data_IF_736382742864
#
_entry.id   IF_736382742864
#
_cell.length_a   1.000
_cell.length_b   1.000
_cell.length_c   1.000
_cell.angle_alpha   90.00
_cell.angle_beta   90.00
_cell.angle_gamma   90.00
#
_symmetry.space_group_name_H-M   'P 1'
#
loop_
_entity.id
_entity.type
_entity.pdbx_description
1 polymer ?
#
# COMPACT_ATOMS: atom_id res chain seq x y z
N UNK A 1 -4.05 45.97 21.48
CA UNK A 1 -4.64 45.35 20.71
C UNK A 1 -6.18 45.41 20.91
N UNK A 2 -6.82 45.31 20.19
CA UNK A 2 -8.59 45.28 20.31
C UNK A 2 -8.65 43.57 20.32
N UNK A 3 -9.23 43.12 21.30
CA UNK A 3 -9.58 41.78 21.79
C UNK A 3 -11.39 41.64 20.81
N UNK A 4 -11.23 41.22 19.46
CA UNK A 4 -12.36 40.96 18.90
C UNK A 4 -12.93 40.03 19.65
N UNK A 5 -14.14 40.04 20.53
CA UNK A 5 -15.40 39.91 21.49
C UNK A 5 -16.48 39.11 20.30
N UNK A 6 -16.71 39.57 18.70
CA UNK A 6 -17.48 39.11 17.91
C UNK A 6 -17.19 37.50 17.12
N UNK A 7 -18.79 36.87 17.15
CA UNK A 7 -18.74 35.55 16.48
C UNK A 7 -17.99 36.28 14.90
N UNK A 8 -16.72 35.22 14.39
CA UNK A 8 -15.89 35.21 13.15
C UNK A 8 -16.59 34.12 12.41
N UNK A 9 -17.17 34.39 11.20
CA UNK A 9 -17.89 33.42 10.39
C UNK A 9 -16.91 33.44 9.23
N UNK A 10 -16.35 32.21 9.26
CA UNK A 10 -14.94 32.18 7.84
C UNK A 10 -15.97 31.14 7.00
N UNK A 11 -16.26 31.70 5.83
CA UNK A 11 -16.61 30.55 5.00
C UNK A 11 -15.80 29.98 4.28
N UNK A 12 -15.41 28.66 4.45
CA UNK A 12 -14.38 27.99 3.80
C UNK A 12 -15.09 27.18 2.94
N UNK A 13 -14.83 27.00 1.41
CA UNK A 13 -15.80 26.74 0.34
C UNK A 13 -15.35 25.32 0.47
N UNK A 14 -14.45 24.41 0.62
CA UNK A 14 -14.50 22.71 1.18
C UNK A 14 -14.75 21.98 2.08
N UNK A 15 -15.66 21.71 1.92
CA UNK A 15 -15.71 20.48 2.82
C UNK A 15 -14.73 19.82 3.21
N UNK A 16 -14.27 19.72 4.56
CA UNK A 16 -12.67 19.05 4.44
C UNK A 16 -12.64 17.57 4.90
N UNK A 17 -12.41 17.03 4.01
CA UNK A 17 -12.03 15.39 4.41
C UNK A 17 -11.94 14.77 5.62
N UNK A 18 -12.79 14.37 6.36
CA UNK A 18 -11.95 14.25 7.65
C UNK A 18 -11.46 12.84 8.23
N UNK A 19 -10.17 13.12 8.32
CA UNK A 19 -9.15 12.12 8.85
C UNK A 19 -9.56 11.53 9.51
N UNK A 20 -10.27 10.33 9.18
CA UNK A 20 -10.68 9.15 9.94
C UNK A 20 -10.01 7.71 9.77
N UNK A 21 -9.15 7.98 8.38
CA UNK A 21 -8.37 6.55 7.85
C UNK A 21 -7.00 6.27 8.86
N UNK A 22 -7.23 5.02 9.40
CA UNK A 22 -5.97 4.57 10.30
C UNK A 22 -5.43 3.44 9.81
N UNK A 23 -5.41 3.56 8.74
CA UNK A 23 -3.96 2.41 8.16
C UNK A 23 -2.73 2.94 8.53
N UNK A 24 -1.39 2.63 9.11
CA UNK A 24 -0.47 3.12 9.28
C UNK A 24 0.47 3.00 7.79
N UNK A 25 0.27 4.50 7.78
CA UNK A 25 1.39 4.97 6.77
C UNK A 25 2.49 5.45 6.78
N UNK A 26 3.71 4.68 6.71
CA UNK A 26 5.00 5.67 6.74
C UNK A 26 5.83 6.32 5.88
N UNK A 27 6.39 7.20 5.26
CA UNK A 27 6.93 8.09 4.50
C UNK A 27 8.31 8.49 4.35
N UNK A 28 9.26 8.38 4.10
CA UNK A 28 10.60 8.42 4.31
C UNK A 28 10.87 9.42 3.09
N UNK A 29 11.05 10.57 3.17
CA UNK A 29 11.51 12.24 2.14
C UNK A 29 12.43 12.74 2.74
N UNK A 30 11.86 14.32 1.73
CA UNK A 30 12.70 15.54 2.34
C UNK A 30 11.65 16.31 3.06
N UNK A 31 11.87 17.61 3.99
CA UNK A 31 11.28 18.70 4.08
C UNK A 31 12.62 19.88 4.68
N UNK A 32 12.30 21.03 3.89
CA UNK A 32 13.27 22.19 4.16
C UNK A 32 12.33 22.87 4.78
N UNK A 33 10.93 23.07 4.87
CA UNK A 33 10.01 23.65 5.24
C UNK A 33 9.77 22.77 7.24
N UNK A 34 9.07 23.79 7.78
CA UNK A 34 9.06 23.27 9.45
C UNK A 34 9.58 22.80 10.00
N UNK A 35 9.25 21.98 10.84
CA UNK A 35 10.05 22.03 12.50
C UNK A 35 10.54 20.64 12.27
N UNK A 36 10.29 19.82 11.85
CA UNK A 36 10.26 18.27 11.27
C UNK A 36 12.01 17.90 11.34
N UNK A 37 12.18 17.28 12.81
CA UNK A 37 13.50 17.16 13.00
C UNK A 37 14.33 15.83 11.76
N UNK A 38 15.32 16.35 11.65
CA UNK A 38 15.90 15.08 10.77
C UNK A 38 16.01 13.66 11.48
N UNK A 39 16.01 12.63 10.64
CA UNK A 39 16.17 11.00 11.53
C UNK A 39 15.44 10.67 12.65
N UNK A 40 14.47 11.44 12.58
CA UNK A 40 12.80 11.05 13.76
C UNK A 40 11.75 10.96 13.54
N UNK A 41 11.59 9.55 12.94
CA UNK A 41 10.07 9.12 13.05
C UNK A 41 8.95 10.20 13.76
N UNK A 42 7.91 10.60 13.11
CA UNK A 42 6.98 11.79 13.83
C UNK A 42 6.00 11.62 13.01
N UNK A 43 4.87 11.31 13.81
CA UNK A 43 3.45 11.22 13.30
C UNK A 43 2.66 12.34 13.15
N UNK A 44 1.89 12.30 12.13
CA UNK A 44 1.37 13.33 11.82
C UNK A 44 -0.09 13.00 11.85
N UNK A 45 -0.69 13.68 12.44
CA UNK A 45 -2.37 13.45 12.30
C UNK A 45 -3.73 14.13 12.51
N UNK A 46 -3.10 15.85 12.13
CA UNK A 46 -4.29 16.46 11.78
C UNK A 46 -3.43 17.35 10.44
N UNK A 47 -4.13 18.26 9.55
CA UNK A 47 -4.02 18.95 9.00
C UNK A 47 -2.75 20.12 9.56
N UNK A 48 -3.35 20.23 11.01
CA UNK A 48 -2.46 21.24 11.58
C UNK A 48 -1.03 20.67 11.43
N UNK A 49 -0.72 19.35 12.52
CA UNK A 49 0.17 18.54 12.47
C UNK A 49 1.07 19.09 11.37
N UNK A 50 0.46 18.65 10.05
CA UNK A 50 1.66 18.72 9.05
C UNK A 50 1.57 19.92 8.59
N UNK A 51 0.98 20.93 8.75
CA UNK A 51 1.37 22.64 8.71
C UNK A 51 2.54 22.90 9.11
N UNK A 52 1.96 22.77 10.68
CA UNK A 52 3.39 23.04 12.09
C UNK A 52 4.53 22.22 11.40
N UNK A 53 4.34 20.53 11.51
CA UNK A 53 5.95 19.91 11.36
C UNK A 53 6.53 20.08 9.97
N UNK A 54 5.44 20.09 9.16
CA UNK A 54 5.99 20.08 7.66
C UNK A 54 6.14 21.08 6.83
N UNK A 55 5.35 22.38 7.23
CA UNK A 55 5.17 23.57 6.52
C UNK A 55 4.49 23.55 5.34
N UNK A 56 4.85 24.52 4.57
CA UNK A 56 3.92 24.37 3.35
C UNK A 56 4.74 23.86 2.26
N UNK A 57 5.90 23.58 2.52
CA UNK A 57 6.47 22.36 1.82
C UNK A 57 7.83 23.51 0.49
N UNK A 58 8.82 23.62 0.17
CA UNK A 58 10.10 23.54 -0.85
C UNK A 58 9.28 23.22 -2.02
N UNK A 59 9.42 23.53 -3.14
CA UNK A 59 9.52 23.02 -4.51
C UNK A 59 9.93 21.25 -4.42
N UNK A 60 11.57 21.00 -4.02
CA UNK A 60 11.80 20.07 -4.05
C UNK A 60 11.39 18.96 -2.63
N UNK A 61 10.50 19.61 -1.63
CA UNK A 61 9.81 18.70 -0.94
C UNK A 61 9.19 18.06 -1.19
N UNK A 62 9.10 16.29 -0.56
CA UNK A 62 8.41 15.46 -0.99
C UNK A 62 7.54 14.80 0.09
N UNK A 63 8.01 15.33 1.17
CA UNK A 63 6.79 14.81 2.88
C UNK A 63 5.14 15.24 2.55
N UNK A 64 5.87 17.07 2.45
CA UNK A 64 4.51 17.53 2.72
C UNK A 64 3.25 17.68 1.47
N UNK A 65 4.13 17.47 0.23
CA UNK A 65 3.34 16.91 -1.01
C UNK A 65 2.65 15.72 -1.02
N UNK A 66 3.35 14.95 -0.22
CA UNK A 66 2.66 13.16 -0.21
C UNK A 66 1.49 13.26 1.27
N UNK A 67 1.93 13.87 2.07
CA UNK A 67 0.81 14.12 2.90
C UNK A 67 -0.26 14.59 2.72
N UNK A 68 -0.22 15.88 2.10
CA UNK A 68 -1.73 16.65 1.40
C UNK A 68 -1.87 15.65 0.45
N UNK A 69 -1.49 14.96 -0.40
CA UNK A 69 -2.42 14.05 -1.24
C UNK A 69 -3.19 12.94 -0.61
N UNK A 70 -2.35 12.01 1.14
CA UNK A 70 -2.79 11.36 1.62
C UNK A 70 -3.87 12.06 2.22
N UNK A 71 -3.69 13.10 2.86
CA UNK A 71 -4.74 13.79 4.21
C UNK A 71 -6.19 13.79 3.28
N UNK A 72 -5.51 15.35 2.11
CA UNK A 72 -6.85 15.99 1.29
C UNK A 72 -7.73 15.29 0.47
N UNK A 73 -6.83 14.02 -0.04
CA UNK A 73 -8.02 13.29 -1.34
C UNK A 73 -8.44 12.01 -0.52
N UNK A 74 -7.51 11.61 0.64
CA UNK A 74 -8.12 9.87 0.79
C UNK A 74 -8.27 10.11 2.45
N UNK A 75 -8.54 11.01 3.55
CA UNK A 75 -8.87 11.12 5.14
C UNK A 75 -7.49 10.28 5.80
N UNK A 76 -6.71 10.33 5.34
CA UNK A 76 -5.56 9.32 5.72
C UNK A 76 -4.97 10.56 7.17
N UNK A 77 -5.49 9.55 8.60
CA UNK A 77 -5.08 10.19 9.77
C UNK A 77 -3.88 9.48 10.48
N UNK A 78 -3.34 8.47 10.01
CA UNK A 78 -2.35 7.88 10.97
C UNK A 78 -0.74 7.85 10.19
N UNK A 79 -0.45 9.11 9.68
CA UNK A 79 1.55 9.04 8.50
C UNK A 79 2.35 9.46 9.57
N UNK A 80 3.33 8.21 9.43
CA UNK A 80 4.48 8.79 10.19
C UNK A 80 5.25 9.07 9.40
N UNK A 81 5.93 10.20 9.25
CA UNK A 81 7.00 11.27 8.40
C UNK A 81 8.23 10.96 8.97
N UNK A 82 9.75 10.55 8.32
CA UNK A 82 11.32 10.52 8.81
C UNK A 82 11.85 11.45 7.20
N UNK A 83 12.45 12.60 8.21
CA UNK A 83 13.01 13.01 7.19
C UNK A 83 14.51 12.77 6.94
N UNK A 84 15.16 12.73 6.03
CA UNK A 84 16.51 12.57 5.54
C UNK A 84 17.38 13.66 5.88
N UNK A 85 18.51 12.88 6.67
CA UNK A 85 19.64 13.93 7.00
C UNK A 85 19.93 14.90 6.16
N UNK A 86 20.13 14.91 4.58
CA UNK A 86 19.80 15.14 3.23
C UNK A 86 19.31 15.26 2.97
N UNK A 87 19.17 15.88 1.71
CA UNK A 87 17.72 16.35 0.81
C UNK A 87 18.21 14.99 -0.85
N UNK A 88 18.86 14.25 -0.51
CA UNK A 88 19.29 13.23 -1.05
C UNK A 88 18.83 11.61 -1.50
N UNK A 89 18.96 11.24 -2.60
CA UNK A 89 18.85 9.49 -2.07
C UNK A 89 19.84 8.60 -1.06
N UNK A 90 20.25 9.26 -0.55
CA UNK A 90 21.68 8.96 0.80
C UNK A 90 20.73 8.99 1.63
N UNK A 91 20.42 10.22 1.78
CA UNK A 91 19.53 10.97 2.66
C UNK A 91 18.60 9.89 3.40
N UNK A 92 17.52 9.92 2.39
CA UNK A 92 16.46 9.10 2.36
C UNK A 92 16.97 7.56 2.64
N UNK A 93 17.84 7.30 2.11
CA UNK A 93 18.11 5.28 2.34
C UNK A 93 18.07 5.36 3.48
N UNK A 94 19.69 6.48 4.43
CA UNK A 94 19.11 6.17 5.73
C UNK A 94 18.31 6.22 6.84
N UNK A 95 17.12 7.52 6.38
CA UNK A 95 15.91 7.62 6.98
C UNK A 95 15.04 6.43 6.91
N UNK A 96 14.98 5.65 5.86
CA UNK A 96 14.64 4.45 5.72
C UNK A 96 13.83 3.59 6.80
N UNK A 97 15.77 3.31 7.22
CA UNK A 97 15.94 2.50 8.42
C UNK A 97 15.20 2.27 10.07
N UNK A 98 14.72 3.69 10.00
CA UNK A 98 14.16 4.42 11.46
C UNK A 98 13.17 4.48 11.66
N UNK A 99 12.41 3.97 10.18
CA UNK A 99 11.00 3.69 10.07
C UNK A 99 10.70 2.11 11.38
N UNK A 100 12.00 1.21 11.12
CA UNK A 100 11.53 0.02 12.13
C UNK A 100 11.46 0.35 13.52
N UNK A 101 11.71 1.40 14.02
CA UNK A 101 11.53 2.29 15.03
C UNK A 101 10.39 3.03 15.70
N UNK A 102 9.49 3.32 14.70
CA UNK A 102 8.24 4.04 14.89
C UNK A 102 7.25 3.78 15.65
N UNK A 103 6.60 4.39 16.17
CA UNK A 103 5.70 4.23 17.47
C UNK A 103 4.73 2.90 17.26
N UNK A 104 4.05 3.54 15.95
CA UNK A 104 2.73 2.50 15.22
C UNK A 104 3.74 1.94 14.14
N UNK A 105 3.83 0.55 13.98
CA UNK A 105 4.13 -0.33 12.64
C UNK A 105 3.43 0.21 11.20
N UNK A 106 4.18 0.50 10.63
CA UNK A 106 3.78 0.96 9.48
C UNK A 106 3.27 -0.41 8.91
N UNK A 107 2.12 -0.52 7.90
CA UNK A 107 1.67 -1.92 7.03
C UNK A 107 2.47 -1.44 5.30
N UNK A 108 2.27 0.08 5.43
CA UNK A 108 2.51 0.74 3.81
C UNK A 108 3.62 1.48 4.06
N UNK A 109 4.53 1.56 3.21
CA UNK A 109 5.90 2.41 3.24
C UNK A 109 5.91 2.98 1.65
N UNK A 110 6.38 4.93 2.12
CA UNK A 110 6.58 5.60 0.84
C UNK A 110 7.97 5.83 0.97
N UNK A 111 8.21 6.04 -0.68
CA UNK A 111 9.27 6.66 -0.62
C UNK A 111 9.30 7.57 -1.82
N UNK A 112 8.61 8.94 -1.72
CA UNK A 112 8.11 9.36 -2.74
C UNK A 112 8.98 10.20 -3.43
N UNK A 113 9.41 10.06 -4.95
CA UNK A 113 10.21 10.37 -5.94
C UNK A 113 11.83 9.88 -5.44
N UNK A 114 12.10 9.30 -4.66
CA UNK A 114 12.94 8.41 -4.48
C UNK A 114 12.76 7.04 -4.82
N UNK A 115 13.64 6.16 -5.58
CA UNK A 115 13.67 4.87 -6.28
C UNK A 115 14.88 4.38 -6.65
N UNK A 116 15.77 4.85 -6.82
CA UNK A 116 17.01 4.05 -6.49
C UNK A 116 17.54 2.77 -5.84
N UNK A 117 18.44 1.98 -6.64
CA UNK A 117 18.60 0.88 -6.38
C UNK A 117 19.13 0.61 -4.84
N UNK A 118 19.76 2.13 -3.97
CA UNK A 118 20.00 2.18 -2.92
C UNK A 118 18.66 2.12 -1.95
N UNK A 119 17.71 2.73 -1.80
CA UNK A 119 16.52 2.90 -1.59
C UNK A 119 15.52 1.94 -1.89
N UNK A 120 15.38 1.41 -3.28
CA UNK A 120 14.60 -0.23 -3.08
C UNK A 120 15.44 -0.94 -2.11
N UNK A 121 16.54 -1.64 -1.94
CA UNK A 121 16.87 -2.59 -1.23
C UNK A 121 16.85 -1.93 0.38
N UNK A 122 17.16 -0.81 0.57
CA UNK A 122 16.74 -0.15 1.95
C UNK A 122 15.60 -0.62 2.36
N UNK A 123 14.15 -0.16 1.22
CA UNK A 123 13.17 -0.63 1.34
C UNK A 123 12.50 -2.07 1.61
N UNK A 124 13.14 -2.74 0.99
CA UNK A 124 12.90 -4.46 0.93
C UNK A 124 13.46 -5.01 2.30
N UNK A 125 14.33 -4.49 2.69
CA UNK A 125 15.03 -4.81 4.25
C UNK A 125 14.18 -4.53 5.02
N UNK A 126 13.91 -3.22 4.92
CA UNK A 126 12.93 -2.67 6.15
C UNK A 126 11.52 -3.44 6.02
N UNK A 127 10.21 -3.56 5.05
CA UNK A 127 9.73 -4.03 4.99
C UNK A 127 9.42 -5.88 5.13
N UNK A 128 10.13 -6.61 4.55
CA UNK A 128 10.96 -7.52 5.48
C UNK A 128 10.58 -8.14 6.92
N UNK A 129 11.83 -7.33 7.59
CA UNK A 129 11.51 -7.10 8.93
C UNK A 129 10.22 -6.95 9.54
N UNK A 130 9.75 -6.09 9.20
CA UNK A 130 8.43 -5.18 9.59
C UNK A 130 6.80 -5.66 9.00
N UNK A 131 7.28 -6.23 8.22
CA UNK A 131 5.80 -7.25 7.51
C UNK A 131 5.17 -6.13 7.43
N UNK A 132 5.50 -5.39 6.37
CA UNK A 132 5.24 -4.49 5.62
C UNK A 132 4.84 -4.53 3.92
N UNK A 133 4.18 -3.72 3.55
CA UNK A 133 4.45 -3.20 1.77
C UNK A 133 5.03 -2.07 1.45
N UNK A 134 6.13 -1.86 0.50
CA UNK A 134 6.73 -0.71 0.36
C UNK A 134 6.03 -0.43 -0.96
N UNK A 135 5.42 0.90 -1.39
CA UNK A 135 5.02 1.67 -3.24
C UNK A 135 6.02 2.66 -3.49
N UNK A 136 7.06 2.32 -4.34
CA UNK A 136 7.33 3.00 -5.20
C UNK A 136 6.59 3.41 -6.26
N UNK A 137 7.11 5.12 -7.25
CA UNK A 137 6.97 5.19 -8.61
C UNK A 137 7.88 5.25 -9.50
N UNK A 138 8.05 5.10 -10.20
CA UNK A 138 8.73 5.33 -11.47
C UNK A 138 8.45 7.13 -11.85
N UNK A 139 9.93 7.45 -11.91
CA UNK A 139 10.20 9.09 -12.13
C UNK A 139 9.19 9.57 -13.04
N UNK A 140 9.01 11.06 -12.70
CA UNK A 140 7.61 11.08 -13.48
C UNK A 140 8.65 11.58 -15.37
N UNK A 141 7.42 11.99 -16.25
CA UNK A 141 8.16 11.90 -17.30
C UNK A 141 8.98 11.31 -18.37
N UNK A 142 9.13 9.86 -17.49
CA UNK A 142 9.47 8.45 -18.24
C UNK A 142 8.56 7.56 -18.78
N UNK A 143 9.55 7.74 -20.47
CA UNK A 143 7.87 7.28 -21.35
C UNK A 143 7.51 5.67 -21.01
N UNK A 144 6.66 4.89 -21.84
CA UNK A 144 6.37 4.14 -20.98
C UNK A 144 7.10 2.76 -21.69
N UNK A 145 7.55 3.12 -22.92
CA UNK A 145 9.42 2.26 -22.79
C UNK A 145 9.86 1.73 -22.29
N UNK A 146 10.79 3.16 -21.97
CA UNK A 146 11.19 2.70 -20.94
C UNK A 146 11.16 2.83 -19.40
N UNK A 147 9.34 2.95 -19.13
CA UNK A 147 8.83 2.37 -17.51
C UNK A 147 9.25 0.65 -17.61
N UNK A 148 8.83 0.13 -18.74
CA UNK A 148 8.38 -1.27 -19.22
C UNK A 148 10.74 -1.33 -18.82
N UNK A 149 11.31 -0.66 -19.67
CA UNK A 149 12.98 -0.96 -19.84
C UNK A 149 13.29 -0.72 -18.08
N UNK A 150 13.01 -0.35 -17.59
CA UNK A 150 13.02 -0.38 -16.07
C UNK A 150 12.63 -1.43 -15.21
N UNK A 151 11.49 -1.91 -15.72
CA UNK A 151 11.18 -2.79 -14.81
C UNK A 151 11.47 -4.15 -14.89
N UNK A 152 12.32 -4.14 -16.65
CA UNK A 152 12.88 -5.59 -16.58
C UNK A 152 14.86 -5.83 -16.10
N UNK A 153 15.21 -4.01 -15.75
CA UNK A 153 16.60 -3.65 -15.17
C UNK A 153 16.41 -4.67 -13.76
N UNK A 154 18.07 -4.62 -13.33
CA UNK A 154 18.33 -5.11 -12.02
C UNK A 154 17.90 -4.40 -10.83
N UNK A 155 17.62 -4.29 -9.77
CA UNK A 155 17.32 -3.30 -9.11
C UNK A 155 16.59 -1.73 -9.47
N UNK A 156 16.33 -1.14 -8.11
CA UNK A 156 15.99 0.06 -8.47
C UNK A 156 14.10 -0.27 -8.53
N UNK A 157 13.52 0.65 -10.00
CA UNK A 157 12.12 0.08 -10.07
C UNK A 157 12.05 -1.56 -10.56
N UNK A 158 13.09 -2.12 -11.03
CA UNK A 158 13.16 -3.00 -11.77
C UNK A 158 13.37 -4.67 -10.43
N UNK A 159 13.45 -3.93 -9.32
CA UNK A 159 13.40 -5.27 -8.47
C UNK A 159 12.43 -6.07 -8.26
N UNK A 160 12.50 -7.66 -7.89
CA UNK A 160 12.05 -8.69 -7.66
C UNK A 160 11.81 -8.91 -6.66
N UNK A 161 10.38 -8.41 -5.83
CA UNK A 161 10.17 -8.56 -4.49
C UNK A 161 8.66 -8.78 -4.48
N UNK A 162 7.73 -9.41 -3.20
CA UNK A 162 7.29 -9.49 -2.81
C UNK A 162 6.17 -8.67 -1.99
N UNK A 163 6.69 -7.83 -1.56
CA UNK A 163 6.24 -6.57 -0.61
C UNK A 163 6.83 -5.49 -1.40
N UNK A 164 7.24 -5.01 -2.56
CA UNK A 164 7.40 -3.58 -3.11
C UNK A 164 6.44 -3.62 -4.34
N UNK A 165 5.62 -2.72 -4.57
CA UNK A 165 5.14 -2.63 -5.67
C UNK A 165 5.19 -1.12 -6.45
N UNK A 166 5.51 -1.46 -7.75
CA UNK A 166 6.23 -0.25 -8.66
C UNK A 166 4.75 -0.20 -9.17
N UNK A 167 4.40 1.12 -9.18
CA UNK A 167 3.54 2.28 -9.95
C UNK A 167 4.15 3.19 -11.28
N UNK A 168 3.22 3.49 -12.03
CA UNK A 168 3.74 4.15 -12.53
C UNK A 168 2.26 4.18 -13.46
N UNK A 169 1.70 5.90 -13.91
CA UNK A 169 2.57 7.03 -14.25
C UNK A 169 2.66 8.23 -12.88
N UNK A 170 2.71 9.18 -13.30
CA UNK A 170 2.48 10.25 -12.31
C UNK A 170 0.83 10.87 -12.88
N UNK A 171 0.18 11.19 -12.17
CA UNK A 171 -1.24 12.03 -12.52
C UNK A 171 -1.01 13.53 -12.31
N UNK A 172 -1.66 13.85 -13.05
CA UNK A 172 -1.86 15.67 -13.13
C UNK A 172 -2.91 15.94 -12.25
N UNK A 173 -3.00 16.84 -11.41
CA UNK A 173 -3.90 16.89 -10.22
C UNK A 173 -5.01 17.41 -11.15
N UNK A 174 -6.42 17.41 -10.34
CA UNK A 174 -7.29 17.85 -11.17
C UNK A 174 -7.88 19.33 -11.00
N UNK A 175 -7.20 19.92 -9.99
CA UNK A 175 -7.46 21.48 -9.85
C UNK A 175 -6.08 22.68 -10.14
N UNK A 176 -5.17 21.83 -10.34
CA UNK A 176 -3.75 22.58 -10.92
C UNK A 176 -2.71 21.49 -11.63
N UNK A 177 -2.89 20.92 -12.76
CA UNK A 177 -2.63 20.25 -13.95
C UNK A 177 -0.92 20.39 -14.19
N UNK A 178 -0.25 21.44 -13.28
CA UNK A 178 1.17 22.04 -13.36
C UNK A 178 1.44 20.98 -11.81
N UNK A 179 1.10 20.63 -10.90
CA UNK A 179 1.45 19.18 -9.85
C UNK A 179 1.30 17.91 -10.60
N UNK A 180 1.76 17.05 -10.23
CA UNK A 180 2.12 15.78 -10.72
C UNK A 180 2.25 14.92 -9.25
N UNK A 181 1.48 14.09 -9.08
CA UNK A 181 0.98 12.94 -7.83
C UNK A 181 1.78 11.70 -8.17
N UNK A 182 2.32 10.79 -7.23
CA UNK A 182 2.77 9.73 -7.69
C UNK A 182 0.87 8.96 -7.94
N UNK A 183 1.36 7.97 -8.55
CA UNK A 183 0.10 6.62 -8.47
C UNK A 183 0.54 5.52 -7.07
N UNK A 184 1.57 5.61 -7.04
CA UNK A 184 2.22 4.92 -5.18
C UNK A 184 1.33 5.82 -3.97
N UNK A 185 1.10 6.86 -4.32
CA UNK A 185 0.39 8.25 -3.07
C UNK A 185 -1.16 7.59 -3.08
N UNK A 186 -1.45 7.45 -4.31
CA UNK A 186 -2.98 7.26 -4.38
C UNK A 186 -3.25 5.76 -4.54
N UNK A 187 -2.61 4.56 -4.77
CA UNK A 187 -3.15 3.35 -4.42
C UNK A 187 -2.47 3.37 -3.16
N UNK A 188 -1.99 4.02 -2.12
CA UNK A 188 -1.28 4.00 -0.63
C UNK A 188 -2.99 4.52 0.02
N UNK A 189 -3.59 5.52 -0.41
CA UNK A 189 -4.97 5.91 -0.41
C UNK A 189 -5.78 5.37 -0.27
N UNK A 190 -5.85 4.54 -1.36
CA UNK A 190 -6.76 3.64 -1.66
C UNK A 190 -7.29 2.26 -0.44
N UNK A 191 -5.93 1.80 -0.11
CA UNK A 191 -5.24 0.44 0.42
C UNK A 191 -5.94 1.13 1.36
N UNK A 192 -5.92 2.71 2.80
CA UNK A 192 -6.60 3.41 3.76
C UNK A 192 -7.90 3.04 3.55
N UNK A 193 -8.60 3.12 2.29
CA UNK A 193 -9.72 3.43 2.17
C UNK A 193 -10.17 2.12 1.88
N UNK A 194 -10.00 0.69 1.58
CA UNK A 194 -11.03 -0.41 1.53
C UNK A 194 -11.28 -0.70 2.98
N UNK A 195 -12.18 -1.68 2.42
CA UNK A 195 -13.29 -1.96 3.96
C UNK A 195 -12.27 -3.36 4.53
N UNK A 196 -11.41 -3.77 4.14
CA UNK A 196 -10.75 -4.65 4.96
C UNK A 196 -9.20 -5.05 4.01
N UNK A 197 -8.10 -5.34 4.75
CA UNK A 197 -7.07 -6.05 4.03
C UNK A 197 -6.75 -7.11 3.07
N UNK A 198 -7.70 -7.90 2.74
CA UNK A 198 -7.60 -8.98 1.90
C UNK A 198 -8.73 -8.36 0.77
N UNK A 199 -9.17 -7.24 0.70
CA UNK A 199 -9.72 -6.39 -0.88
C UNK A 199 -9.22 -6.40 -1.72
N UNK A 200 -8.45 -6.29 -3.03
CA UNK A 200 -7.86 -6.04 -4.13
C UNK A 200 -7.92 -4.22 -4.27
N UNK A 201 -7.06 -3.40 -4.40
CA UNK A 201 -7.41 -2.34 -4.73
C UNK A 201 -7.06 -2.08 -6.26
N UNK A 202 -7.55 -3.02 -7.23
CA UNK A 202 -7.87 -3.31 -8.83
C UNK A 202 -8.92 -2.51 -9.06
N UNK A 203 -8.84 -1.79 -9.87
CA UNK A 203 -10.72 -0.84 -10.22
C UNK A 203 -11.05 -0.03 -9.18
N UNK A 204 -9.98 0.44 -8.58
CA UNK A 204 -10.83 1.32 -7.14
C UNK A 204 -10.38 3.00 -7.99
N UNK A 205 -10.85 3.72 -7.65
CA UNK A 205 -11.37 5.18 -8.55
C UNK A 205 -9.95 5.98 -8.09
N UNK A 206 -9.28 6.92 -8.62
CA UNK A 206 -8.14 7.72 -8.53
C UNK A 206 -8.86 8.68 -8.33
N UNK A 207 -8.89 9.97 -7.36
CA UNK A 207 -9.27 11.48 -6.63
C UNK A 207 -8.66 12.18 -6.91
N UNK A 208 -9.33 13.23 -7.58
CA UNK A 208 -9.19 14.73 -7.79
C UNK A 208 -7.61 14.39 -8.95
N UNK A 209 -7.48 13.67 -9.79
CA UNK A 209 -6.91 13.43 -10.79
C UNK A 209 -7.61 13.76 -12.45
N UNK A 210 -6.57 14.61 -13.39
CA UNK A 210 -7.21 15.03 -14.58
C UNK A 210 -6.70 14.04 -15.68
N UNK A 211 -5.22 13.30 -15.54
CA UNK A 211 -4.40 13.21 -16.96
C UNK A 211 -3.41 12.51 -16.57
N UNK A 212 -2.64 11.67 -16.86
CA UNK A 212 -1.42 11.11 -16.74
C UNK A 212 -0.23 12.13 -17.18
N UNK A 213 0.69 12.13 -17.05
CA UNK A 213 1.88 12.99 -16.85
C UNK A 213 2.72 12.38 -18.41
N UNK A 214 2.51 11.25 -18.62
CA UNK A 214 2.78 10.51 -20.26
C UNK A 214 1.58 10.51 -20.53
N UNK A 215 1.11 10.11 -22.29
CA UNK A 215 0.46 9.54 -22.96
C UNK A 215 0.67 8.17 -22.90
N UNK A 216 -0.31 8.11 -22.64
CA UNK A 216 -0.58 6.55 -22.39
C UNK A 216 -2.17 5.67 -23.28
N UNK A 217 -2.48 4.56 -23.73
CA UNK A 217 -3.12 4.06 -24.76
C UNK A 217 -3.57 3.22 -22.86
N UNK A 218 -5.20 3.30 -23.21
CA UNK A 218 -5.51 2.38 -21.73
C UNK A 218 -7.03 1.58 -22.87
N UNK A 219 -6.86 0.34 -22.50
CA UNK A 219 -7.64 -0.47 -22.99
C UNK A 219 -8.00 -1.70 -21.57
N UNK A 220 -9.38 -2.57 -21.83
CA UNK A 220 -9.78 -3.91 -20.70
C UNK A 220 -9.73 -5.44 -21.93
N UNK A 221 -9.39 -5.06 -23.04
CA UNK A 221 -9.22 -6.29 -23.99
C UNK A 221 -7.72 -6.32 -25.04
N UNK A 222 -7.03 -4.95 -24.68
CA UNK A 222 -5.88 -4.97 -25.87
C UNK A 222 -4.96 -5.57 -25.15
N UNK A 223 -3.97 -6.48 -25.25
CA UNK A 223 -2.88 -6.88 -24.74
C UNK A 223 -1.59 -6.05 -25.32
N UNK A 224 -1.72 -5.04 -26.61
CA UNK A 224 -0.83 -4.26 -27.00
C UNK A 224 -1.39 -3.07 -26.54
N UNK A 225 -2.08 -2.45 -25.23
CA UNK A 225 -2.26 -0.97 -24.49
C UNK A 225 -1.42 -0.75 -23.81
N UNK A 226 -0.75 0.48 -23.75
CA UNK A 226 0.03 0.52 -22.65
C UNK A 226 0.33 -0.02 -21.15
N UNK A 227 -1.05 0.26 -20.30
CA UNK A 227 -1.63 -0.51 -19.78
C UNK A 227 -1.13 -1.51 -19.48
N UNK A 228 -1.66 -2.20 -19.90
CA UNK A 228 -1.31 -4.08 -20.26
C UNK A 228 0.12 -4.31 -20.37
N UNK A 229 0.75 -3.50 -21.10
CA UNK A 229 2.38 -3.86 -21.13
C UNK A 229 2.72 -4.06 -19.48
N UNK A 230 2.72 -2.66 -19.31
CA UNK A 230 2.97 -2.15 -17.67
C UNK A 230 2.73 -3.28 -16.72
N UNK A 231 1.71 -3.94 -16.82
CA UNK A 231 1.04 -4.84 -15.76
C UNK A 231 1.78 -6.11 -15.90
N UNK A 232 2.21 -6.44 -17.14
CA UNK A 232 2.52 -7.78 -17.56
C UNK A 232 4.52 -7.91 -16.85
N UNK A 233 4.90 -6.61 -16.65
CA UNK A 233 6.08 -6.30 -16.13
C UNK A 233 6.20 -6.56 -14.53
N UNK A 234 5.02 -6.43 -13.86
CA UNK A 234 4.84 -6.37 -12.63
C UNK A 234 4.39 -4.92 -11.94
N UNK A 235 4.12 -4.40 -13.04
CA UNK A 235 4.17 -2.98 -13.03
C UNK A 235 2.39 -2.49 -12.37
N UNK A 236 2.19 -2.18 -11.30
CA UNK A 236 1.07 -0.96 -10.91
C UNK A 236 0.49 0.24 -11.62
N UNK A 237 -0.46 -0.08 -12.42
CA UNK A 237 -0.81 1.28 -13.31
C UNK A 237 -2.06 1.75 -13.04
N UNK A 238 -2.73 2.37 -14.10
CA UNK A 238 -4.11 3.09 -14.13
C UNK A 238 -4.45 2.65 -15.48
N UNK A 239 -6.24 3.08 -15.40
CA UNK A 239 -6.97 3.00 -17.05
C UNK A 239 -7.84 4.01 -16.35
N UNK A 240 -9.26 3.97 -17.65
CA UNK A 240 -10.02 4.39 -17.37
C UNK A 240 -11.33 3.14 -17.47
N UNK A 241 -12.36 3.39 -16.15
CA UNK A 241 -13.41 3.34 -15.88
C UNK A 241 -14.66 3.73 -17.47
N UNK A 242 -15.49 2.95 -17.45
CA UNK A 242 -17.17 3.04 -18.27
C UNK A 242 -17.01 4.45 -18.30
N UNK A 243 -17.16 5.76 -17.47
CA UNK A 243 -17.48 7.09 -17.29
C UNK A 243 -16.01 7.64 -17.30
N UNK A 244 -15.48 7.33 -17.70
CA UNK A 244 -13.76 8.03 -18.01
C UNK A 244 -12.75 8.49 -16.86
N UNK A 245 -13.14 7.60 -16.32
CA UNK A 245 -12.11 8.02 -14.60
C UNK A 245 -11.05 7.70 -14.45
N UNK A 246 -10.47 7.66 -13.63
CA UNK A 246 -8.79 7.10 -14.21
C UNK A 246 -8.98 5.72 -12.59
N UNK A 247 -8.98 4.67 -12.95
CA UNK A 247 -8.64 3.68 -11.51
C UNK A 247 -7.51 3.16 -11.66
N UNK A 248 -6.85 2.60 -10.45
CA UNK A 248 -6.46 1.46 -10.57
C UNK A 248 -6.06 0.52 -11.66
N UNK A 249 -4.80 -0.56 -12.18
CA UNK A 249 -4.98 -1.31 -12.83
C UNK A 249 -3.74 -1.30 -12.57
N UNK A 250 -3.82 -3.34 -13.03
CA UNK A 250 -2.80 -4.27 -11.74
C UNK A 250 -2.86 -4.08 -10.37
N UNK A 251 -3.12 -5.25 -9.71
CA UNK A 251 -3.27 -5.29 -8.41
C UNK A 251 -2.02 -6.21 -7.88
N UNK A 252 -0.79 -6.89 -8.63
CA UNK A 252 0.12 -7.58 -8.48
C UNK A 252 2.00 -6.81 -7.79
N UNK A 253 2.69 -7.38 -7.10
CA UNK A 253 3.45 -6.67 -6.84
C UNK A 253 4.73 -6.92 -7.98
N UNK A 254 5.80 -6.02 -7.61
CA UNK A 254 7.66 -6.61 -8.27
C UNK A 254 7.44 -7.47 -9.09
N UNK A 255 7.13 -8.70 -7.90
CA UNK A 255 7.79 -9.96 -8.02
C UNK A 255 7.01 -11.12 -9.56
N UNK A 256 5.83 -10.33 -10.05
CA UNK A 256 4.60 -10.59 -10.61
C UNK A 256 5.50 -10.84 -12.42
N UNK A 257 5.68 -12.07 -12.84
CA UNK A 257 5.98 -11.80 -14.44
C UNK A 257 5.00 -12.68 -14.81
N UNK A 258 4.52 -12.31 -16.21
CA UNK A 258 3.25 -12.57 -17.22
C UNK A 258 3.47 -14.30 -16.68
N UNK A 259 2.00 -15.09 -16.43
CA UNK A 259 1.58 -16.22 -16.49
C UNK A 259 1.93 -16.71 -15.00
N UNK A 260 2.18 -15.99 -13.89
CA UNK A 260 2.13 -16.20 -12.66
C UNK A 260 1.57 -16.59 -12.16
N UNK A 261 1.32 -17.62 -11.41
CA UNK A 261 0.27 -18.51 -10.84
C UNK A 261 0.51 -18.15 -9.16
N UNK A 262 1.54 -17.55 -9.00
CA UNK A 262 1.84 -17.42 -7.55
C UNK A 262 1.11 -16.69 -6.80
N UNK A 263 -0.14 -17.00 -5.61
CA UNK A 263 -0.64 -15.93 -4.70
C UNK A 263 0.00 -14.81 -3.87
N UNK A 264 1.01 -14.98 -3.96
CA UNK A 264 2.09 -14.13 -3.53
C UNK A 264 2.55 -13.16 -3.81
N UNK A 265 2.01 -12.75 -5.68
CA UNK A 265 2.36 -11.63 -6.52
C UNK A 265 1.33 -10.83 -5.79
N UNK A 266 0.42 -10.89 -5.78
CA UNK A 266 -0.95 -10.13 -5.26
C UNK A 266 -0.99 -9.27 -3.61
N UNK A 267 -1.10 -8.04 -3.87
CA UNK A 267 -1.10 -7.10 -2.84
C UNK A 267 -1.53 -7.41 -1.57
N UNK A 268 -2.88 -7.63 -1.93
CA UNK A 268 -3.85 -8.04 -1.05
C UNK A 268 -3.75 -9.00 -0.60
N UNK A 269 -3.25 -10.37 -1.11
CA UNK A 269 -2.92 -11.69 -0.05
C UNK A 269 -1.61 -11.47 0.49
N UNK A 270 -0.59 -10.36 0.11
CA UNK A 270 0.46 -10.57 1.10
C UNK A 270 0.00 -9.56 2.91
N UNK A 271 -0.63 -8.67 1.89
CA UNK A 271 -1.17 -8.01 3.26
C UNK A 271 -2.29 -8.60 3.81
N UNK A 272 -2.52 -9.96 3.35
CA UNK A 272 -3.30 -10.62 4.44
C UNK A 272 -2.70 -12.11 5.15
N UNK A 273 -1.25 -12.33 4.59
CA UNK A 273 -0.70 -12.83 5.49
C UNK A 273 -0.04 -12.24 6.27
N UNK A 274 0.12 -10.93 6.22
CA UNK A 274 1.29 -10.04 7.21
C UNK A 274 0.07 -10.00 8.75
N UNK A 275 -1.12 -9.71 7.92
CA UNK A 275 -2.28 -9.46 9.01
C UNK A 275 -2.50 -10.51 9.77
N UNK A 276 -3.20 -11.64 9.32
CA UNK A 276 -3.12 -13.24 9.82
C UNK A 276 -2.36 -13.09 10.73
N UNK A 277 -1.30 -13.20 10.04
CA UNK A 277 0.55 -13.63 10.87
C UNK A 277 0.37 -12.64 12.51
N UNK A 278 0.37 -11.33 12.30
CA UNK A 278 0.12 -10.39 13.51
C UNK A 278 -0.89 -10.77 14.35
N UNK A 279 -2.27 -11.34 13.70
CA UNK A 279 -3.30 -11.59 14.70
C UNK A 279 -3.17 -12.99 15.42
N UNK A 280 -2.58 -14.01 15.06
CA UNK A 280 -1.97 -15.05 15.19
C UNK A 280 -0.89 -15.46 16.29
N UNK A 281 -0.19 -14.13 16.41
CA UNK A 281 1.15 -13.53 17.17
C UNK A 281 0.40 -12.94 18.43
N UNK A 282 -0.60 -11.86 18.34
CA UNK A 282 -1.36 -11.29 19.18
C UNK A 282 -2.15 -12.12 20.46
N UNK A 283 -2.75 -13.50 19.52
CA UNK A 283 -3.19 -14.28 20.64
C UNK A 283 -2.43 -15.32 21.07
N UNK A 284 -1.49 -15.94 20.28
CA UNK A 284 -0.20 -16.76 21.39
C UNK A 284 0.49 -15.81 22.64
N UNK A 285 1.07 -14.53 22.58
CA UNK A 285 1.16 -14.01 23.22
C UNK A 285 0.24 -14.00 25.18
N UNK A 286 -0.42 -13.97 24.49
CA UNK A 286 -1.60 -14.63 25.62
C UNK A 286 -1.95 -15.73 26.56
N UNK A 287 -0.83 -16.60 26.39
CA UNK A 287 -0.49 -18.15 26.15
C UNK A 287 0.58 -18.18 26.91
N UNK A 288 1.18 -16.82 26.70
CA UNK A 288 2.70 -17.17 27.54
C UNK A 288 2.85 -17.26 28.75
N UNK A 289 3.52 -17.89 29.67
CA UNK A 289 3.76 -18.02 31.02
C UNK A 289 2.64 -19.37 31.47
N UNK A 290 1.41 -19.53 30.54
CA UNK A 290 0.58 -20.48 31.02
C UNK A 290 1.68 -22.32 30.86
N UNK A 291 0.50 -23.30 31.39
CA UNK A 291 1.22 -24.31 31.75
C UNK A 291 1.34 -24.77 30.61
N UNK A 292 2.73 -25.48 29.83
CA UNK A 292 2.98 -26.32 28.85
C UNK A 292 2.50 -28.14 28.92
N UNK A 293 1.28 -28.21 28.41
CA UNK A 293 0.98 -29.12 28.43
C UNK A 293 -0.38 -29.28 27.26
N UNK A 294 -1.22 -30.48 27.09
CA UNK A 294 -1.83 -30.43 26.20
C UNK A 294 -3.48 -29.72 26.32
N UNK A 295 -3.90 -29.13 27.29
CA UNK A 295 -4.87 -28.42 27.64
C UNK A 295 -4.45 -26.93 27.26
N UNK A 296 -3.70 -26.34 27.16
CA UNK A 296 -3.19 -25.28 26.61
C UNK A 296 -2.69 -25.06 25.19
N UNK A 297 -2.63 -26.16 24.86
CA UNK A 297 -2.29 -26.25 23.23
C UNK A 297 -3.41 -26.69 22.85
N UNK A 298 -4.54 -26.89 23.12
CA UNK A 298 -5.97 -27.16 22.34
C UNK A 298 -6.67 -26.05 22.39
N UNK A 299 -6.56 -25.65 23.48
CA UNK A 299 -7.01 -23.84 24.06
C UNK A 299 -6.34 -22.68 23.22
N UNK A 300 -5.38 -22.97 22.62
CA UNK A 300 -4.65 -21.98 21.90
C UNK A 300 -4.70 -22.31 20.40
N UNK A 301 -5.23 -23.60 19.94
CA UNK A 301 -5.95 -23.81 18.35
C UNK A 301 -7.00 -23.60 18.20
N UNK A 302 -7.78 -23.72 19.27
CA UNK A 302 -8.68 -23.02 18.94
C UNK A 302 -9.44 -21.81 18.62
N UNK A 303 -7.93 -21.12 19.56
CA UNK A 303 -8.20 -19.45 19.61
C UNK A 303 -7.54 -18.97 18.45
N UNK A 304 -6.90 -19.43 17.73
CA UNK A 304 -5.97 -19.46 16.28
C UNK A 304 -7.86 -19.83 15.28
N UNK A 305 -8.51 -20.55 15.52
CA UNK A 305 -9.38 -20.87 14.48
C UNK A 305 -10.32 -19.78 14.83
N UNK A 306 -10.70 -19.35 15.94
CA UNK A 306 -11.66 -18.72 15.99
C UNK A 306 -11.37 -17.19 15.70
N UNK A 307 -10.07 -16.95 15.68
CA UNK A 307 -9.56 -15.60 14.54
C UNK A 307 -9.57 -15.80 13.03
N UNK A 308 -9.43 -16.96 12.40
CA UNK A 308 -9.54 -17.15 10.84
C UNK A 308 -10.84 -17.13 11.00
N UNK A 309 -11.90 -17.81 11.84
CA UNK A 309 -13.42 -17.87 11.52
C UNK A 309 -14.28 -15.91 11.61
N UNK A 310 -12.98 -15.36 12.54
CA UNK A 310 -13.69 -13.97 12.83
C UNK A 310 -13.36 -13.10 11.30
N UNK A 311 -12.32 -13.37 10.93
CA UNK A 311 -11.52 -12.77 9.93
C UNK A 311 -12.46 -13.24 8.35
N UNK A 312 -12.54 -14.50 8.50
CA UNK A 312 -13.79 -15.24 7.37
C UNK A 312 -14.89 -14.07 7.72
N UNK A 313 -15.52 -14.07 8.57
CA UNK A 313 -16.97 -13.47 8.68
C UNK A 313 -17.02 -12.27 8.40
N UNK A 314 -15.90 -11.42 8.40
CA UNK A 314 -15.04 -9.84 7.87
C UNK A 314 -15.28 -9.75 6.38
N UNK A 315 -15.06 -10.77 6.14
CA UNK A 315 -14.77 -11.09 4.15
C UNK A 315 -12.92 -11.02 4.14
N UNK A 316 -12.69 -10.76 4.87
CA UNK A 316 -10.76 -10.91 4.46
C UNK A 316 -10.26 -11.56 3.88
N UNK A 317 -10.85 -13.22 4.27
CA UNK A 317 -10.12 -14.00 3.99
C UNK A 317 -10.61 -14.87 3.37
N UNK A 318 -11.18 -16.26 2.78
CA UNK A 318 -12.03 -17.15 2.50
C UNK A 318 -12.17 -18.16 3.65
N UNK A 319 -13.29 -18.73 3.86
CA UNK A 319 -13.79 -19.55 5.11
C UNK A 319 -13.18 -21.18 4.85
N UNK A 320 -12.07 -20.86 4.58
CA UNK A 320 -11.34 -22.33 4.43
C UNK A 320 -9.86 -22.49 5.31
N UNK A 321 -9.73 -21.29 6.02
CA UNK A 321 -8.84 -21.79 7.31
C UNK A 321 -8.42 -22.79 7.98
N UNK A 322 -7.43 -23.46 8.45
CA UNK A 322 -7.15 -24.48 8.90
C UNK A 322 -6.02 -24.26 10.43
N UNK A 323 -5.89 -25.13 11.58
CA UNK A 323 -4.85 -25.20 12.34
C UNK A 323 -4.66 -26.36 12.77
N UNK A 324 -3.30 -26.93 12.56
CA UNK A 324 -2.76 -27.94 12.91
C UNK A 324 -1.52 -27.49 14.12
N UNK A 325 -1.81 -28.65 15.09
CA UNK A 325 -0.64 -29.01 16.15
C UNK A 325 0.03 -29.84 15.77
N UNK A 326 1.30 -29.38 15.44
CA UNK A 326 2.80 -30.44 15.12
C UNK A 326 3.22 -31.05 15.87
N UNK A 327 2.60 -32.16 16.66
CA UNK A 327 3.19 -32.98 17.85
C UNK A 327 4.62 -33.03 17.74
N UNK A 328 4.99 -33.53 16.28
CA UNK A 328 6.57 -33.68 16.47
C UNK A 328 7.92 -32.56 16.39
N UNK A 329 6.97 -31.42 16.28
CA UNK A 329 7.88 -30.02 16.72
C UNK A 329 7.44 -29.76 17.91
N UNK A 330 6.79 -30.10 18.72
CA UNK A 330 6.38 -29.43 19.70
C UNK A 330 6.97 -30.22 21.28
N UNK A 331 7.13 -29.61 22.24
CA UNK A 331 8.03 -30.32 23.62
C UNK A 331 7.72 -29.58 24.57
N UNK A 332 6.69 -30.35 25.07
CA UNK A 332 6.01 -29.84 26.92
C UNK A 332 7.44 -29.61 27.59
N UNK A 333 7.79 -30.40 27.47
CA UNK A 333 9.39 -30.32 28.65
C UNK A 333 10.22 -29.06 28.81
N UNK A 334 9.90 -28.55 27.32
CA UNK A 334 10.71 -27.45 26.90
C UNK A 334 10.07 -26.13 26.56
N UNK A 335 8.65 -26.05 27.08
CA UNK A 335 7.69 -24.91 26.60
C UNK A 335 7.22 -24.55 25.32
N UNK A 336 7.56 -25.44 24.55
CA UNK A 336 7.95 -25.21 22.86
C UNK A 336 6.03 -25.88 22.45
N UNK A 337 5.61 -24.96 21.65
CA UNK A 337 4.10 -25.69 21.27
C UNK A 337 4.29 -24.66 19.27
N UNK A 338 4.06 -25.80 18.60
CA UNK A 338 4.25 -25.69 17.07
C UNK A 338 2.90 -25.53 16.29
N UNK A 339 3.03 -24.99 15.52
CA UNK A 339 1.45 -24.42 14.85
C UNK A 339 1.79 -24.49 13.31
N UNK A 340 1.06 -25.26 12.72
CA UNK A 340 0.71 -24.72 10.79
C UNK A 340 -0.33 -24.39 10.80
N UNK A 341 -0.69 -23.30 10.62
CA UNK A 341 -1.55 -21.69 10.26
C UNK A 341 -1.43 -21.70 8.59
N UNK A 342 -3.16 -22.27 8.37
CA UNK A 342 -3.39 -22.30 6.94
C UNK A 342 -4.79 -20.98 6.35
N UNK A 343 -4.62 -20.75 5.73
CA UNK A 343 -5.77 -19.79 4.60
C UNK A 343 -5.69 -19.82 3.62
N UNK A 344 -6.65 -19.10 2.59
CA UNK A 344 -6.50 -18.69 1.44
C UNK A 344 -7.26 -17.47 1.54
N UNK A 345 -6.13 -16.29 1.07
CA UNK A 345 -6.90 -15.10 0.45
C UNK A 345 -7.68 -14.80 -0.69
N UNK A 346 -8.58 -14.11 -0.81
CA UNK A 346 -9.17 -13.47 -2.14
C UNK A 346 -8.33 -13.37 -3.20
N UNK A 347 -8.23 -13.30 -4.67
CA UNK A 347 -7.66 -13.13 -5.38
C UNK A 347 -8.71 -12.43 -6.04
N UNK A 348 -8.51 -11.62 -6.75
CA UNK A 348 -9.17 -10.62 -7.80
C UNK A 348 -9.40 -11.13 -8.82
N UNK A 349 -10.49 -10.67 -9.51
CA UNK A 349 -10.95 -11.25 -11.24
C UNK A 349 -10.19 -9.90 -11.86
N UNK A 350 -8.85 -10.36 -12.57
CA UNK A 350 -8.07 -9.64 -13.30
C UNK A 350 -8.57 -9.65 -15.21
N UNK A 351 -8.93 -10.78 -15.41
CA UNK A 351 -9.53 -10.95 -16.78
C UNK A 351 -11.03 -11.53 -16.54
N UNK A 352 -11.78 -10.96 -17.46
CA UNK A 352 -13.27 -10.97 -17.55
C UNK A 352 -13.72 -11.72 -19.00
N UNK A 353 -13.56 -12.91 -19.39
CA UNK A 353 -13.96 -13.44 -21.09
C UNK A 353 -15.43 -13.61 -21.03
N UNK A 354 -15.91 -12.91 -22.40
CA UNK A 354 -17.53 -13.68 -22.85
C UNK A 354 -17.37 -13.46 -24.16
N UNK A 355 -18.16 -14.58 -24.63
CA UNK A 355 -18.00 -14.81 -25.62
C UNK A 355 -19.85 -14.67 -26.71
N UNK A 356 -19.96 -13.53 -27.19
CA UNK A 356 -21.14 -13.19 -28.02
C UNK A 356 -21.63 -13.96 -28.96
N UNK A 357 -22.54 -14.76 -29.33
CA UNK A 357 -23.21 -14.96 -30.68
C UNK A 357 -24.45 -14.73 -31.60
N UNK A 358 -24.52 -14.49 -32.61
CA UNK A 358 -25.94 -14.67 -33.12
C UNK A 358 -26.25 -15.69 -33.96
N UNK A 359 -27.61 -16.33 -33.35
CA UNK A 359 -27.85 -17.43 -34.23
C UNK A 359 -28.84 -17.17 -35.23
N UNK A 360 -29.26 -17.30 -36.90
CA UNK A 360 -30.14 -16.70 -37.43
C UNK A 360 -30.59 -18.26 -37.97
N UNK A 361 -31.76 -18.25 -37.19
CA UNK A 361 -33.22 -19.28 -37.74
C UNK A 361 -33.35 -19.04 -39.30
N UNK A 362 -33.07 -20.19 -40.31
CA UNK A 362 -33.05 -19.92 -41.36
C UNK A 362 -34.63 -20.97 -41.76
N UNK A 363 -36.07 -20.17 -41.51
CA UNK A 363 -37.14 -20.70 -41.80
C UNK A 363 -37.62 -21.11 -42.96
N UNK A 364 -37.92 -22.77 -42.90
CA UNK A 364 -37.95 -23.98 -43.72
C UNK A 364 -38.90 -23.52 -44.91
#
# INVERSE_FOLDING_TARGET
>A
MATNTGVIVTQTTAEAIPLSKQLPIAIAGTCTTGTLAASTPTRIRTKDDAATILGDGGATDTLPKAVAVLQDKYGCGDITVVKGATEDEAGVTAAIALLANAAVRPEVVLTPSFNSAAVTMALKTLVDNIKAIALINITAATSVADAITARQAVGGTGIDDQRIAVCFPHMKDETDPTKLEEVSLHLAGILANLDNYGQSPLNQPLREVSDTDVTMSFSYSSETSDNEQITDEGGTTVNLDPDGKYVIWGARNSSYTEGSTDVLTYINAIRARDEITRLIEARAVKFLAEESNFATASLLKESFLDSLATEAAKGAIRPTGSVTFNEDKSDYSTGKLDYTVQFAPWLPIELISASVSISVSVGG
#
